data_IF_979147092298
#
_entry.id   IF_979147092298
#
_cell.length_a   1.000
_cell.length_b   1.000
_cell.length_c   1.000
_cell.angle_alpha   90.00
_cell.angle_beta   90.00
_cell.angle_gamma   90.00
#
_symmetry.space_group_name_H-M   'P 1'
#
loop_
_entity.id
_entity.type
_entity.pdbx_description
1 polymer ?
#
# COMPACT_ATOMS: atom_id res chain seq x y z
N UNK A 1 -16.51 37.38 -18.93
CA UNK A 1 -16.31 36.55 -17.85
C UNK A 1 -16.69 35.35 -17.97
N UNK A 2 -15.61 34.12 -18.48
CA UNK A 2 -15.84 32.93 -18.31
C UNK A 2 -15.41 32.40 -16.82
N UNK A 3 -16.33 31.91 -16.44
CA UNK A 3 -15.85 31.26 -14.90
C UNK A 3 -15.03 30.03 -15.44
N UNK A 4 -14.13 29.59 -14.76
CA UNK A 4 -13.02 28.50 -14.67
C UNK A 4 -14.35 27.85 -14.42
N UNK A 5 -14.36 26.44 -15.08
CA UNK A 5 -14.96 25.24 -14.99
C UNK A 5 -13.72 24.51 -13.75
N UNK A 6 -14.32 24.17 -12.30
CA UNK A 6 -13.42 23.31 -11.68
C UNK A 6 -13.89 22.09 -11.83
N UNK A 7 -12.83 21.17 -12.14
CA UNK A 7 -12.64 19.99 -12.19
C UNK A 7 -12.24 19.06 -10.64
N UNK A 8 -13.62 18.20 -10.71
CA UNK A 8 -13.33 17.20 -9.04
C UNK A 8 -12.49 16.28 -9.35
N UNK A 9 -10.89 16.58 -8.57
CA UNK A 9 -10.15 15.63 -8.33
C UNK A 9 -10.39 14.34 -7.38
N UNK A 10 -9.59 13.61 -7.75
CA UNK A 10 -10.02 12.32 -6.79
C UNK A 10 -9.21 11.76 -6.31
N UNK A 11 -8.83 11.66 -4.71
CA UNK A 11 -7.64 10.63 -4.64
C UNK A 11 -7.99 9.43 -4.11
N UNK A 12 -8.77 8.98 -3.63
CA UNK A 12 -9.26 8.06 -2.94
C UNK A 12 -10.68 7.58 -2.77
N UNK A 13 -11.32 6.53 -2.32
CA UNK A 13 -12.50 5.96 -2.34
C UNK A 13 -12.21 6.09 -0.49
N UNK A 14 -12.82 6.31 0.52
CA UNK A 14 -13.20 5.67 1.67
C UNK A 14 -14.07 5.97 2.23
N UNK A 15 -14.62 4.99 3.80
CA UNK A 15 -15.66 4.82 4.35
C UNK A 15 -16.19 6.54 4.61
N UNK A 16 -17.59 6.49 4.62
CA UNK A 16 -18.10 8.01 4.85
C UNK A 16 -18.48 8.32 6.42
N UNK A 17 -17.29 8.19 7.13
CA UNK A 17 -17.53 8.44 8.73
C UNK A 17 -17.35 9.65 9.26
N UNK A 18 -17.55 10.15 10.22
CA UNK A 18 -17.27 10.85 11.54
C UNK A 18 -15.85 10.50 11.53
N UNK A 19 -14.71 10.44 11.56
CA UNK A 19 -13.21 10.21 11.85
C UNK A 19 -13.08 10.41 10.41
N UNK A 20 -13.08 10.14 9.22
CA UNK A 20 -12.35 10.45 8.24
C UNK A 20 -13.04 11.73 7.85
N UNK A 21 -14.37 12.25 7.85
CA UNK A 21 -14.70 13.69 7.71
C UNK A 21 -13.69 14.81 8.70
N UNK A 22 -13.29 14.33 9.85
CA UNK A 22 -12.71 14.94 10.64
C UNK A 22 -11.21 15.09 10.41
N UNK A 23 -10.88 13.97 9.86
CA UNK A 23 -9.75 14.04 9.69
C UNK A 23 -8.99 14.69 8.01
N UNK A 24 -10.13 15.17 7.76
CA UNK A 24 -9.75 15.92 6.06
C UNK A 24 -9.83 17.82 7.04
N UNK A 25 -10.06 18.05 7.92
CA UNK A 25 -10.43 19.33 8.08
C UNK A 25 -8.98 20.27 8.46
N UNK A 26 -9.23 20.91 7.33
CA UNK A 26 -7.87 22.02 7.22
C UNK A 26 -7.19 21.50 6.24
N UNK A 27 -7.29 19.82 5.69
CA UNK A 27 -6.47 19.28 4.80
C UNK A 27 -6.50 20.47 3.42
N UNK A 28 -5.19 20.04 3.04
CA UNK A 28 -4.69 20.98 1.44
C UNK A 28 -4.34 19.98 0.74
N UNK A 29 -4.98 19.85 -0.67
CA UNK A 29 -4.78 19.05 -1.49
C UNK A 29 -3.72 19.64 -2.56
N UNK A 30 -4.15 18.85 -4.03
CA UNK A 30 -3.47 19.32 -5.02
C UNK A 30 -4.05 20.96 -5.27
N UNK A 31 -2.85 21.72 -5.60
CA UNK A 31 -3.26 22.98 -6.19
C UNK A 31 -3.40 23.95 -4.65
N UNK A 32 -3.42 23.12 -3.46
CA UNK A 32 -3.33 23.87 -2.10
C UNK A 32 -4.87 24.15 -1.77
N UNK A 33 -5.78 23.52 -3.01
CA UNK A 33 -7.31 22.95 -2.49
C UNK A 33 -8.13 22.68 -1.45
N UNK A 34 -8.62 22.58 -0.88
CA UNK A 34 -9.10 22.40 0.34
C UNK A 34 -10.39 20.79 0.23
N UNK A 35 -9.69 20.17 0.63
CA UNK A 35 -9.84 18.24 0.85
C UNK A 35 -11.71 18.54 1.37
N UNK A 36 -12.77 17.62 0.85
CA UNK A 36 -13.69 16.62 1.30
C UNK A 36 -13.52 15.87 0.98
N UNK A 37 -15.04 14.86 1.53
CA UNK A 37 -15.81 13.68 1.25
C UNK A 37 -17.02 14.49 -0.04
N UNK A 38 -17.09 13.11 -0.78
CA UNK A 38 -17.92 13.18 -1.64
C UNK A 38 -18.99 11.99 -1.51
N UNK A 39 -20.03 11.85 -0.64
CA UNK A 39 -21.03 10.87 -0.69
C UNK A 39 -21.72 10.96 -2.16
N UNK A 40 -22.27 9.58 -1.76
CA UNK A 40 -23.50 9.35 -2.64
C UNK A 40 -24.73 10.07 -1.87
N UNK A 41 -25.87 10.69 -2.95
CA UNK A 41 -26.90 11.32 -2.45
C UNK A 41 -27.93 11.11 -1.72
N UNK A 42 -28.28 9.51 -1.36
CA UNK A 42 -28.98 9.01 -0.32
C UNK A 42 -28.17 8.20 0.41
N UNK A 43 -26.81 7.59 0.82
CA UNK A 43 -26.63 7.08 1.95
C UNK A 43 -26.81 7.90 3.35
N UNK A 44 -28.18 8.04 3.55
CA UNK A 44 -28.44 8.27 4.96
C UNK A 44 -27.19 7.58 6.00
N UNK A 45 -27.05 8.42 6.80
CA UNK A 45 -25.85 8.35 7.81
C UNK A 45 -26.49 7.02 8.73
N UNK A 46 -25.87 5.81 9.30
CA UNK A 46 -26.52 5.47 10.35
C UNK A 46 -27.31 5.75 11.28
N UNK A 47 -28.40 5.58 11.23
CA UNK A 47 -29.17 5.51 12.20
C UNK A 47 -28.99 4.77 13.33
N UNK A 48 -28.73 5.48 14.44
CA UNK A 48 -28.88 4.77 15.89
C UNK A 48 -30.43 4.52 15.76
N UNK A 49 -30.80 3.33 15.39
CA UNK A 49 -32.39 3.23 16.13
C UNK A 49 -32.50 2.74 17.52
N UNK A 50 -32.25 3.52 18.34
CA UNK A 50 -32.82 3.42 19.56
C UNK A 50 -34.83 2.83 19.34
N UNK A 51 -35.23 1.58 19.30
CA UNK A 51 -36.42 1.49 18.52
C UNK A 51 -36.65 1.31 20.61
N UNK A 52 -37.78 1.89 21.13
CA UNK A 52 -38.33 1.58 22.38
C UNK A 52 -39.24 0.21 22.47
N UNK A 53 -38.70 -0.49 22.73
CA UNK A 53 -39.72 -1.94 22.66
C UNK A 53 -41.18 -1.48 24.06
N UNK A 54 -42.40 -1.66 23.53
CA UNK A 54 -43.18 -1.54 24.35
C UNK A 54 -43.11 -3.26 25.20
N UNK A 55 -43.37 -2.75 26.59
CA UNK A 55 -43.49 -4.35 27.43
C UNK A 55 -44.60 -4.89 27.25
N UNK A 56 -44.58 -5.67 26.31
CA UNK A 56 -46.57 -6.77 26.46
C UNK A 56 -46.28 -7.56 27.48
N UNK A 57 -46.92 -7.35 28.75
CA UNK A 57 -47.87 -8.21 29.58
C UNK A 57 -48.03 -9.82 29.51
N UNK A 58 -47.43 -10.59 29.35
CA UNK A 58 -48.08 -12.01 29.64
C UNK A 58 -47.21 -12.87 30.16
N UNK A 59 -47.82 -13.33 31.49
CA UNK A 59 -47.63 -14.81 32.69
C UNK A 59 -46.40 -15.37 32.84
N UNK A 60 -45.96 -15.84 33.65
CA UNK A 60 -44.95 -16.51 34.38
C UNK A 60 -45.63 -17.97 34.12
N UNK A 61 -44.00 -18.92 34.02
CA UNK A 61 -43.60 -19.86 35.27
C UNK A 61 -42.68 -20.02 35.76
N UNK A 62 -42.50 -19.96 37.05
CA UNK A 62 -41.26 -19.99 37.83
C UNK A 62 -40.50 -21.20 37.64
N UNK A 63 -39.18 -20.93 37.49
CA UNK A 63 -38.07 -22.03 37.51
C UNK A 63 -36.30 -21.43 37.88
N UNK A 64 -36.38 -21.42 38.73
CA UNK A 64 -34.64 -21.12 39.27
C UNK A 64 -33.68 -21.50 38.33
N UNK A 65 -32.80 -20.56 37.94
CA UNK A 65 -31.41 -21.22 37.42
C UNK A 65 -30.56 -20.05 38.12
N UNK A 66 -29.51 -20.64 38.20
CA UNK A 66 -28.15 -19.90 39.10
C UNK A 66 -27.85 -18.42 37.89
N UNK A 67 -27.86 -17.32 38.82
CA UNK A 67 -26.83 -16.10 38.37
C UNK A 67 -25.52 -16.15 38.03
N UNK A 68 -25.04 -16.36 37.02
CA UNK A 68 -23.67 -16.10 37.33
C UNK A 68 -22.84 -15.99 35.64
N UNK A 69 -23.47 -15.49 34.71
CA UNK A 69 -23.12 -15.32 33.41
C UNK A 69 -22.75 -13.60 33.19
N UNK A 70 -21.93 -12.86 32.89
CA UNK A 70 -21.79 -11.69 32.49
C UNK A 70 -22.83 -11.24 30.86
N UNK A 71 -23.15 -10.29 31.26
CA UNK A 71 -23.98 -9.58 29.91
C UNK A 71 -23.18 -10.23 28.53
N UNK A 72 -23.23 -10.79 27.63
CA UNK A 72 -22.42 -10.98 26.16
C UNK A 72 -22.73 -9.29 25.87
N UNK A 73 -21.85 -8.89 25.70
CA UNK A 73 -21.66 -7.57 24.74
C UNK A 73 -22.36 -7.67 23.85
N UNK A 74 -23.35 -6.90 23.27
CA UNK A 74 -24.15 -6.89 22.10
C UNK A 74 -22.88 -7.27 20.94
N UNK A 75 -22.72 -8.01 19.94
CA UNK A 75 -21.94 -7.90 18.75
C UNK A 75 -22.74 -6.88 17.92
N UNK A 76 -22.16 -5.29 18.32
CA UNK A 76 -22.54 -4.46 17.43
C UNK A 76 -22.23 -4.72 15.65
N UNK A 77 -23.29 -5.68 15.09
CA UNK A 77 -22.78 -5.69 13.80
C UNK A 77 -23.54 -4.46 13.22
N UNK A 78 -22.37 -3.27 13.21
CA UNK A 78 -22.64 -1.80 12.21
C UNK A 78 -22.77 -2.34 10.77
N UNK A 79 -23.89 -2.12 10.44
CA UNK A 79 -23.39 -2.26 8.27
C UNK A 79 -22.26 -1.53 8.56
N UNK A 80 -21.49 -1.87 6.90
CA UNK A 80 -20.34 -1.14 7.02
C UNK A 80 -21.06 0.14 6.46
N UNK A 81 -19.92 1.33 6.71
CA UNK A 81 -20.37 2.81 6.08
C UNK A 81 -20.12 2.88 4.91
N UNK A 82 -20.84 3.87 4.58
CA UNK A 82 -21.36 3.97 3.11
C UNK A 82 -19.99 4.41 2.57
N UNK A 83 -19.61 4.12 1.34
CA UNK A 83 -18.30 4.47 0.48
C UNK A 83 -18.55 5.77 0.38
N UNK A 84 -17.66 7.00 0.24
CA UNK A 84 -17.63 7.91 -0.39
C UNK A 84 -16.23 8.58 -0.97
N UNK A 85 -15.80 9.01 -2.33
CA UNK A 85 -14.81 9.74 -2.59
C UNK A 85 -14.24 11.15 -1.40
N UNK A 86 -12.75 10.92 -1.90
CA UNK A 86 -12.00 12.05 -1.12
C UNK A 86 -11.82 12.71 -2.11
N UNK A 87 -11.83 14.15 -2.30
CA UNK A 87 -12.19 14.71 -3.24
C UNK A 87 -11.26 16.46 -3.45
N UNK A 88 -10.88 16.73 -3.88
CA UNK A 88 -10.92 18.47 -4.07
C UNK A 88 -11.17 19.26 -5.66
N UNK A 89 -11.19 21.23 -5.44
CA UNK A 89 -11.43 21.46 -7.05
C UNK A 89 -10.04 21.54 -7.38
N UNK A 90 -9.95 21.35 -8.40
CA UNK A 90 -9.02 22.09 -9.38
C UNK A 90 -8.91 22.80 -10.59
N UNK A 91 -8.27 23.33 -10.91
CA UNK A 91 -8.71 24.39 -11.95
C UNK A 91 -8.32 23.81 -13.24
N UNK A 92 -9.58 23.45 -14.50
CA UNK A 92 -9.34 23.02 -15.92
C UNK A 92 -8.53 23.08 -16.75
N UNK A 93 -7.63 24.42 -16.81
CA UNK A 93 -6.77 25.40 -17.50
C UNK A 93 -5.30 24.04 -16.57
N UNK A 94 -5.25 23.72 -15.77
CA UNK A 94 -4.16 22.69 -15.20
C UNK A 94 -4.47 21.17 -15.06
N UNK A 95 -5.50 21.08 -15.54
CA UNK A 95 -5.94 19.60 -14.91
C UNK A 95 -6.96 18.93 -16.38
N UNK A 96 -7.13 19.55 -17.42
CA UNK A 96 -7.54 19.06 -18.26
C UNK A 96 -6.37 18.55 -19.32
N UNK A 97 -7.22 16.94 -20.55
CA UNK A 97 -6.23 16.10 -21.24
C UNK A 97 -5.29 16.56 -21.72
N UNK A 98 -5.11 17.51 -22.29
CA UNK A 98 -4.45 18.24 -23.20
C UNK A 98 -2.74 19.07 -22.44
N UNK A 99 -3.58 19.83 -21.22
CA UNK A 99 -2.68 20.34 -20.10
C UNK A 99 -1.79 18.85 -19.81
N UNK A 100 -2.33 17.64 -19.12
CA UNK A 100 -2.15 16.77 -18.16
C UNK A 100 -1.04 15.92 -19.31
N UNK A 101 -1.01 15.97 -20.68
CA UNK A 101 -0.07 15.29 -21.42
C UNK A 101 1.01 15.94 -21.38
N UNK A 102 1.05 17.31 -21.26
CA UNK A 102 2.34 18.33 -21.26
C UNK A 102 2.76 18.22 -19.93
N UNK A 103 2.27 18.16 -18.92
CA UNK A 103 2.36 18.42 -17.71
C UNK A 103 2.99 17.33 -17.19
N UNK A 104 2.76 15.77 -17.57
CA UNK A 104 3.68 14.61 -17.22
C UNK A 104 5.17 14.80 -17.86
N UNK A 105 5.70 15.72 -18.28
CA UNK A 105 7.06 15.58 -19.17
C UNK A 105 7.86 16.63 -17.94
N UNK A 106 6.79 17.72 -17.56
CA UNK A 106 7.47 18.32 -16.14
C UNK A 106 7.63 17.49 -14.81
N UNK A 107 8.90 17.29 -14.22
CA UNK A 107 9.09 16.42 -13.23
C UNK A 107 8.93 16.94 -11.54
N UNK A 108 8.92 18.45 -11.86
CA UNK A 108 8.80 19.21 -10.70
C UNK A 108 7.29 19.44 -10.34
N UNK A 109 6.49 19.59 -11.49
CA UNK A 109 5.27 19.62 -10.73
C UNK A 109 4.25 18.12 -10.79
N UNK A 110 5.05 17.12 -11.43
CA UNK A 110 4.78 15.89 -11.57
C UNK A 110 4.80 15.41 -9.71
N UNK A 111 6.07 15.83 -9.04
CA UNK A 111 6.61 15.65 -7.89
C UNK A 111 5.45 16.03 -7.01
N UNK A 112 5.58 17.79 -7.44
CA UNK A 112 4.64 18.50 -6.49
C UNK A 112 2.98 17.67 -6.06
N UNK A 113 2.50 17.63 -7.54
CA UNK A 113 1.15 16.81 -7.30
C UNK A 113 0.97 15.57 -6.76
N UNK A 114 2.17 14.55 -6.50
CA UNK A 114 2.25 13.17 -6.08
C UNK A 114 2.21 13.38 -4.80
N UNK A 115 3.29 14.16 -4.73
CA UNK A 115 3.25 14.55 -3.19
C UNK A 115 2.33 14.87 -1.93
N UNK A 116 1.37 15.85 -2.76
CA UNK A 116 0.27 16.43 -2.24
C UNK A 116 -1.06 15.26 -2.23
N UNK A 117 -1.19 14.49 -3.42
CA UNK A 117 -2.45 13.37 -3.43
C UNK A 117 -1.73 12.41 -2.38
N UNK A 118 -0.37 12.01 -2.09
CA UNK A 118 0.02 10.91 -1.42
C UNK A 118 -0.32 11.34 -0.03
N UNK A 119 -0.14 12.90 0.29
CA UNK A 119 -0.51 13.01 1.66
C UNK A 119 -1.81 12.80 1.97
N UNK A 120 -2.47 13.87 1.26
CA UNK A 120 -4.28 13.49 1.52
C UNK A 120 -4.51 11.91 1.63
N UNK A 121 -3.94 11.20 1.10
CA UNK A 121 -4.73 9.19 0.95
C UNK A 121 -3.93 9.26 2.32
N UNK A 122 -2.28 9.55 2.93
CA UNK A 122 -1.91 9.09 3.95
C UNK A 122 -2.75 9.55 5.42
N UNK A 123 -2.99 10.69 5.27
CA UNK A 123 -3.60 11.76 6.13
C UNK A 123 -5.16 10.68 6.17
N UNK A 124 -5.74 10.35 5.73
CA UNK A 124 -6.87 9.35 5.57
C UNK A 124 -6.79 8.18 6.28
N UNK A 125 -5.36 7.39 5.55
CA UNK A 125 -5.34 6.14 5.90
C UNK A 125 -4.77 5.79 7.33
N UNK A 126 -4.23 6.94 8.43
CA UNK A 126 -3.58 7.05 9.63
C UNK A 126 -5.32 6.99 10.30
N UNK A 127 -6.12 7.14 9.93
CA UNK A 127 -7.54 7.30 11.05
C UNK A 127 -8.42 6.56 10.34
N UNK A 128 -8.28 5.70 8.63
CA UNK A 128 -9.58 4.56 8.75
C UNK A 128 -9.05 4.36 7.39
N UNK A 129 -9.78 3.03 7.28
CA UNK A 129 -9.43 1.96 6.03
C UNK A 129 -9.62 3.31 4.13
N UNK A 130 -8.35 3.19 3.53
CA UNK A 130 -8.72 4.20 2.87
C UNK A 130 -8.21 3.14 1.10
N UNK A 131 -9.13 3.55 0.39
CA UNK A 131 -8.48 2.61 -1.26
C UNK A 131 -8.19 3.97 -1.88
N UNK A 132 -6.72 4.40 -2.20
CA UNK A 132 -5.99 5.25 -2.97
C UNK A 132 -6.56 5.17 -4.67
N UNK A 133 -6.90 6.15 -5.43
CA UNK A 133 -7.04 6.09 -6.50
C UNK A 133 -5.68 6.56 -7.58
N UNK A 134 -5.63 6.30 -8.48
CA UNK A 134 -4.60 7.32 -9.54
C UNK A 134 -3.91 8.25 -9.69
N UNK A 135 -3.18 9.01 -9.38
CA UNK A 135 -2.80 9.67 -9.73
C UNK A 135 -3.52 10.81 -10.71
N UNK A 136 -3.84 11.88 -10.57
CA UNK A 136 -5.01 12.58 -11.57
C UNK A 136 -5.92 11.83 -12.18
N UNK A 137 -6.34 11.06 -10.76
CA UNK A 137 -8.07 11.09 -11.68
C UNK A 137 -9.11 12.25 -11.14
N UNK A 138 -9.40 12.51 -12.54
CA UNK A 138 -10.51 13.98 -12.58
C UNK A 138 -11.27 13.69 -13.51
N UNK A 139 -12.72 14.37 -12.41
CA UNK A 139 -14.02 14.33 -13.45
C UNK A 139 -14.69 15.92 -13.95
N UNK A 140 -15.48 16.10 -14.58
CA UNK A 140 -15.59 17.22 -15.06
C UNK A 140 -16.64 17.73 -13.98
N UNK A 141 -16.73 17.27 -13.37
CA UNK A 141 -17.62 17.46 -12.02
C UNK A 141 -18.19 16.82 -10.89
N UNK A 142 -18.36 17.12 -9.91
CA UNK A 142 -19.42 16.26 -8.88
C UNK A 142 -19.80 15.02 -9.17
N UNK A 143 -20.83 15.67 -10.20
CA UNK A 143 -22.33 14.37 -10.21
C UNK A 143 -21.74 13.39 -11.30
N UNK A 144 -20.55 13.45 -12.01
CA UNK A 144 -19.58 12.74 -13.21
C UNK A 144 -19.02 11.92 -12.18
N UNK A 145 -18.39 12.60 -10.42
CA UNK A 145 -17.64 11.66 -10.22
C UNK A 145 -18.77 10.94 -8.90
N UNK A 146 -19.77 11.50 -9.04
CA UNK A 146 -20.70 10.56 -7.93
C UNK A 146 -21.30 9.42 -8.85
N UNK A 147 -21.64 9.57 -10.29
CA UNK A 147 -21.85 8.80 -11.24
C UNK A 147 -21.20 7.63 -11.43
N UNK A 148 -19.29 8.13 -11.67
CA UNK A 148 -18.16 6.92 -11.34
C UNK A 148 -18.04 5.99 -10.06
N UNK A 149 -18.64 6.84 -8.52
CA UNK A 149 -18.84 5.86 -7.41
C UNK A 149 -20.13 5.04 -7.31
N UNK A 150 -21.13 5.57 -7.66
CA UNK A 150 -22.12 4.44 -7.75
C UNK A 150 -22.46 3.49 -9.06
N UNK A 151 -21.80 3.71 -10.12
CA UNK A 151 -21.34 2.48 -10.86
C UNK A 151 -20.49 1.61 -10.39
N UNK A 152 -19.79 2.01 -9.81
CA UNK A 152 -18.12 0.90 -9.12
C UNK A 152 -18.82 0.52 -7.83
N UNK A 153 -19.89 1.16 -7.08
CA UNK A 153 -19.92 1.21 -5.43
C UNK A 153 -19.27 -0.33 -4.87
N UNK A 154 -20.11 -1.19 -5.41
CA UNK A 154 -19.51 -2.78 -4.86
C UNK A 154 -18.27 -3.45 -5.25
N UNK A 155 -17.93 -2.75 -6.10
CA UNK A 155 -16.04 -2.88 -6.54
C UNK A 155 -15.36 -2.12 -5.23
N UNK A 156 -15.70 -0.94 -4.82
CA UNK A 156 -14.97 -0.07 -4.35
C UNK A 156 -15.43 -0.48 -2.38
N UNK A 157 -16.77 -1.29 -2.25
CA UNK A 157 -17.26 -1.54 -0.79
C UNK A 157 -15.94 -2.93 -0.58
N UNK A 158 -16.04 -3.64 -1.34
CA UNK A 158 -15.40 -4.91 -1.43
C UNK A 158 -13.97 -4.92 -1.34
N UNK A 159 -13.19 -3.54 -2.42
CA UNK A 159 -12.06 -3.61 -2.05
C UNK A 159 -11.49 -2.83 -0.40
N UNK A 160 -12.71 -2.00 -0.02
CA UNK A 160 -12.43 -1.44 1.27
C UNK A 160 -12.54 -2.56 2.83
N UNK A 161 -13.47 -3.60 2.27
CA UNK A 161 -13.61 -4.53 3.07
C UNK A 161 -12.31 -5.47 3.23
N UNK A 162 -11.61 -5.71 2.17
CA UNK A 162 -10.15 -6.17 2.06
C UNK A 162 -9.19 -5.53 2.96
N UNK A 163 -8.93 -4.17 2.61
CA UNK A 163 -7.55 -3.44 3.15
C UNK A 163 -8.26 -2.82 4.72
N UNK A 164 -9.49 -3.68 5.10
CA UNK A 164 -9.77 -3.26 6.30
C UNK A 164 -8.64 -3.65 7.55
N UNK A 165 -8.21 -2.56 8.69
CA UNK A 165 -7.34 -3.15 9.49
C UNK A 165 -5.88 -3.63 9.28
N UNK A 166 -5.68 -3.16 7.76
CA UNK A 166 -4.77 -3.28 7.06
C UNK A 166 -3.48 -2.42 6.67
N UNK A 167 -2.08 -2.35 6.39
CA UNK A 167 -1.54 -1.58 6.09
C UNK A 167 -0.65 -2.10 4.71
N UNK A 168 -0.28 -1.36 4.02
CA UNK A 168 1.22 -1.99 3.22
C UNK A 168 2.21 -1.74 3.82
N UNK A 169 3.10 -2.63 3.18
CA UNK A 169 4.83 -2.94 3.82
C UNK A 169 5.19 -3.34 2.28
N UNK A 170 6.50 -2.42 2.21
CA UNK A 170 7.16 -2.72 1.10
C UNK A 170 8.11 -3.23 1.74
N UNK A 171 8.98 -4.42 0.97
CA UNK A 171 10.48 -5.33 0.99
C UNK A 171 10.89 -5.36 0.04
N UNK A 172 12.33 -4.84 0.43
CA UNK A 172 13.34 -4.59 -0.50
C UNK A 172 14.43 -5.40 -0.08
N UNK A 173 14.93 -6.39 -1.30
CA UNK A 173 16.30 -7.00 -1.08
C UNK A 173 17.64 -6.46 -1.63
N UNK A 174 18.61 -6.27 -0.97
CA UNK A 174 19.71 -5.24 -1.79
C UNK A 174 20.68 -6.29 -1.72
N UNK A 175 21.79 -6.66 -2.83
CA UNK A 175 22.96 -7.15 -2.90
C UNK A 175 23.96 -5.91 -2.47
N UNK A 176 24.69 -5.84 -2.02
CA UNK A 176 26.26 -4.70 -1.45
C UNK A 176 27.08 -4.94 -2.48
N UNK A 177 27.26 -3.62 -3.40
CA UNK A 177 28.23 -3.65 -4.44
C UNK A 177 30.12 -4.26 -3.60
N UNK A 178 30.66 -4.91 -4.50
CA UNK A 178 31.74 -5.35 -4.49
C UNK A 178 32.55 -3.91 -4.10
N UNK A 179 32.71 -3.22 -2.95
CA UNK A 179 34.14 -2.56 -2.41
C UNK A 179 35.20 -3.32 -2.64
N UNK A 180 35.97 -2.30 -3.58
CA UNK A 180 37.03 -2.51 -3.51
C UNK A 180 37.79 -3.68 -2.35
N UNK A 181 38.09 -4.89 -2.11
CA UNK A 181 38.60 -5.22 -1.23
C UNK A 181 40.01 -4.53 -0.98
N UNK A 182 40.29 -3.91 0.05
CA UNK A 182 41.42 -3.58 0.10
C UNK A 182 42.44 -4.89 0.44
N UNK A 183 43.68 -5.01 -0.34
CA UNK A 183 44.42 -6.10 -0.43
C UNK A 183 44.97 -6.20 1.15
N UNK A 184 44.17 -7.30 1.74
CA UNK A 184 45.33 -7.73 2.94
C UNK A 184 46.56 -7.81 2.46
N UNK A 185 47.55 -7.14 2.61
CA UNK A 185 48.87 -7.47 2.27
C UNK A 185 49.11 -8.56 3.21
N UNK A 186 48.82 -9.69 2.42
CA UNK A 186 49.44 -11.06 3.01
C UNK A 186 50.73 -10.86 2.53
N UNK A 187 51.76 -11.13 3.32
CA UNK A 187 53.50 -11.41 2.69
C UNK A 187 53.44 -12.28 2.04
N UNK A 188 52.77 -13.16 1.80
CA UNK A 188 52.62 -14.15 0.56
C UNK A 188 52.48 -13.64 -0.80
N UNK A 189 51.86 -12.60 -0.84
CA UNK A 189 51.48 -11.94 -2.31
C UNK A 189 53.18 -11.24 -3.26
N UNK A 190 53.88 -11.17 -2.51
CA UNK A 190 55.38 -10.41 -2.77
C UNK A 190 56.32 -11.64 -3.82
N UNK A 191 55.37 -12.68 -3.77
CA UNK A 191 56.58 -13.99 -4.38
C UNK A 191 55.59 -14.27 -5.73
N UNK A 192 54.37 -13.68 -6.21
CA UNK A 192 53.48 -14.11 -7.21
C UNK A 192 53.47 -13.16 -8.33
N UNK A 193 54.16 -13.41 -9.81
CA UNK A 193 54.21 -12.26 -10.75
C UNK A 193 53.35 -11.88 -11.10
N UNK A 194 53.25 -10.14 -11.54
CA UNK A 194 52.02 -9.80 -11.59
C UNK A 194 50.48 -10.40 -12.06
N UNK A 195 51.17 -10.73 -13.11
CA UNK A 195 50.05 -11.52 -14.26
C UNK A 195 49.24 -12.70 -12.83
N UNK A 196 49.99 -13.71 -12.23
CA UNK A 196 49.15 -14.38 -11.67
C UNK A 196 48.37 -13.88 -10.51
N UNK A 197 49.19 -12.84 -9.81
CA UNK A 197 48.42 -12.19 -8.71
C UNK A 197 46.99 -11.51 -9.12
N UNK A 198 46.82 -11.31 -10.43
CA UNK A 198 45.54 -10.82 -11.09
C UNK A 198 44.38 -11.34 -10.90
N UNK A 199 45.21 -12.70 -11.74
CA UNK A 199 44.38 -13.69 -11.94
C UNK A 199 43.85 -14.50 -10.95
N UNK A 200 44.49 -14.33 -9.61
CA UNK A 200 43.91 -14.55 -8.09
C UNK A 200 43.09 -14.27 -8.05
N UNK A 201 43.40 -12.49 -7.99
CA UNK A 201 42.06 -11.36 -7.43
C UNK A 201 41.16 -11.49 -8.39
N UNK A 202 41.48 -11.44 -9.29
CA UNK A 202 39.81 -11.85 -10.47
C UNK A 202 38.88 -13.14 -10.03
N UNK A 203 39.52 -14.35 -9.51
CA UNK A 203 39.17 -15.08 -9.36
C UNK A 203 38.58 -15.17 -7.86
N UNK A 204 39.02 -14.69 -6.96
CA UNK A 204 38.42 -13.95 -5.60
C UNK A 204 37.12 -13.49 -5.93
N UNK A 205 37.25 -12.15 -6.59
CA UNK A 205 36.41 -11.05 -6.94
C UNK A 205 34.83 -12.04 -7.45
N UNK A 206 35.15 -13.04 -8.33
CA UNK A 206 34.14 -13.70 -9.08
C UNK A 206 33.47 -15.07 -7.96
N UNK A 207 34.26 -15.80 -7.36
CA UNK A 207 33.65 -16.32 -6.02
C UNK A 207 33.44 -15.77 -4.97
N UNK A 208 33.00 -14.64 -4.40
CA UNK A 208 32.87 -13.39 -3.94
C UNK A 208 31.70 -12.99 -4.21
N UNK A 209 31.37 -12.82 -5.44
CA UNK A 209 30.01 -12.31 -6.20
C UNK A 209 29.20 -13.33 -6.09
N UNK A 210 29.34 -14.92 -6.26
CA UNK A 210 28.91 -15.92 -6.67
C UNK A 210 27.98 -16.26 -5.05
N UNK A 211 29.10 -16.29 -4.19
CA UNK A 211 28.61 -16.54 -2.34
C UNK A 211 27.54 -15.54 -2.44
N UNK A 212 27.63 -14.08 -2.17
CA UNK A 212 26.64 -13.00 -2.85
C UNK A 212 25.29 -13.26 -3.35
N UNK A 213 25.15 -14.04 -4.56
CA UNK A 213 24.41 -14.50 -5.16
C UNK A 213 23.26 -15.50 -4.74
N UNK A 214 24.14 -16.47 -4.06
CA UNK A 214 23.74 -17.27 -2.98
C UNK A 214 23.18 -16.77 -2.06
N UNK A 215 23.59 -15.94 -0.91
CA UNK A 215 23.06 -15.26 0.35
C UNK A 215 21.55 -14.49 -0.21
N UNK A 216 21.94 -14.23 -1.69
CA UNK A 216 20.58 -12.95 -1.89
C UNK A 216 19.54 -13.97 -1.90
N UNK A 217 19.79 -15.13 -2.65
CA UNK A 217 18.60 -16.38 -3.06
C UNK A 217 18.43 -16.68 -1.60
N UNK A 218 18.76 -17.26 -0.71
CA UNK A 218 18.36 -17.82 0.55
C UNK A 218 17.87 -16.84 1.24
N UNK A 219 18.43 -15.39 1.27
CA UNK A 219 17.71 -14.42 1.61
C UNK A 219 16.10 -14.03 1.32
N UNK A 220 16.24 -14.08 0.05
CA UNK A 220 14.87 -14.12 -0.83
C UNK A 220 13.63 -15.27 -0.09
N UNK A 221 14.05 -16.18 -0.25
CA UNK A 221 13.72 -17.68 0.24
C UNK A 221 13.06 -17.27 1.22
N UNK A 222 13.85 -16.73 2.54
CA UNK A 222 13.50 -16.99 4.03
C UNK A 222 12.09 -15.64 3.78
N UNK A 223 12.57 -14.44 3.33
CA UNK A 223 11.63 -13.23 3.53
C UNK A 223 10.55 -13.59 2.79
N UNK A 224 10.29 -14.45 1.67
CA UNK A 224 8.92 -14.83 1.29
C UNK A 224 8.49 -16.10 2.25
N UNK A 225 9.27 -16.55 2.92
CA UNK A 225 8.75 -17.78 3.45
C UNK A 225 7.81 -17.14 5.29
N UNK A 226 8.73 -16.19 4.98
CA UNK A 226 8.21 -15.59 6.87
C UNK A 226 7.69 -14.54 6.32
N UNK A 227 7.32 -13.60 5.60
CA UNK A 227 6.40 -12.59 5.18
C UNK A 227 4.94 -13.84 4.69
N UNK A 228 4.94 -14.71 4.15
CA UNK A 228 3.72 -15.34 4.00
C UNK A 228 3.03 -15.85 5.12
N UNK A 229 3.62 -15.86 6.77
CA UNK A 229 3.12 -16.45 7.58
C UNK A 229 1.86 -14.73 8.71
N UNK A 230 2.44 -13.93 7.91
CA UNK A 230 1.51 -12.37 8.04
C UNK A 230 0.83 -12.05 7.14
N UNK A 231 1.09 -12.20 5.76
CA UNK A 231 0.11 -11.71 4.85
C UNK A 231 0.07 -13.06 3.66
N UNK A 232 -1.19 -12.75 3.36
CA UNK A 232 -1.54 -14.36 1.80
C UNK A 232 -1.78 -12.92 0.70
N UNK A 233 -1.44 -11.82 1.24
CA UNK A 233 -1.88 -10.31 -0.13
C UNK A 233 -0.61 -10.01 -0.47
N UNK A 234 0.19 -10.51 -1.44
CA UNK A 234 1.44 -9.70 -1.99
C UNK A 234 1.45 -9.42 -3.16
N UNK A 235 2.10 -8.43 -3.28
CA UNK A 235 2.23 -7.49 -4.88
C UNK A 235 3.74 -7.82 -5.79
N UNK A 236 4.56 -8.29 -6.49
CA UNK A 236 5.55 -8.14 -6.69
C UNK A 236 5.77 -7.02 -7.72
N UNK A 237 6.22 -5.96 -7.85
CA UNK A 237 7.45 -4.66 -8.83
C UNK A 237 8.68 -5.40 -8.95
N UNK A 238 9.03 -4.86 -10.08
CA UNK A 238 10.13 -4.74 -10.88
C UNK A 238 11.45 -4.61 -9.94
N UNK A 239 12.10 -5.30 -10.30
CA UNK A 239 13.56 -4.76 -9.60
C UNK A 239 13.75 -3.23 -9.71
N UNK A 240 14.24 -2.24 -8.80
CA UNK A 240 14.96 -1.14 -9.33
C UNK A 240 16.14 -0.99 -9.82
N UNK A 241 16.31 -0.37 -11.05
CA UNK A 241 17.48 -0.50 -11.60
C UNK A 241 17.79 1.29 -12.06
N UNK A 242 19.13 1.65 -12.26
CA UNK A 242 19.15 2.84 -12.98
C UNK A 242 19.87 3.87 -11.63
N UNK A 243 20.28 5.12 -11.96
CA UNK A 243 20.42 6.29 -10.97
C UNK A 243 19.82 6.16 -9.73
N UNK A 244 18.41 5.73 -9.58
CA UNK A 244 17.37 5.64 -8.58
C UNK A 244 17.83 4.44 -7.60
N UNK A 245 18.45 3.53 -8.16
CA UNK A 245 18.19 2.70 -7.13
C UNK A 245 20.22 2.62 -5.97
N UNK A 246 20.71 3.43 -6.25
CA UNK A 246 21.87 3.56 -5.76
C UNK A 246 22.82 2.41 -5.93
N UNK A 247 24.22 2.49 -5.65
CA UNK A 247 25.46 1.35 -6.02
C UNK A 247 24.80 0.23 -5.78
N UNK A 248 23.45 -0.42 -4.65
CA UNK A 248 23.30 -1.69 -4.42
C UNK A 248 22.48 -2.18 -5.58
N UNK A 249 22.31 -3.59 -5.37
CA UNK A 249 21.34 -4.38 -6.77
C UNK A 249 20.82 -4.80 -6.00
N UNK A 250 18.99 -3.94 -6.28
CA UNK A 250 17.98 -4.15 -6.17
C UNK A 250 17.36 -5.84 -6.80
N UNK A 251 17.82 -6.64 -5.86
CA UNK A 251 16.77 -8.24 -6.26
C UNK A 251 15.41 -8.29 -6.06
N UNK A 252 14.71 -7.76 -4.85
CA UNK A 252 13.27 -7.96 -4.22
C UNK A 252 12.59 -6.59 -4.39
N UNK A 253 11.67 -6.66 -5.21
CA UNK A 253 10.93 -5.85 -4.33
C UNK A 253 9.19 -5.86 -4.49
N UNK A 254 8.58 -6.31 -3.23
CA UNK A 254 7.73 -6.71 -2.82
C UNK A 254 7.20 -6.13 -1.90
N UNK A 255 5.22 -6.11 -2.12
CA UNK A 255 4.35 -5.27 -1.54
C UNK A 255 3.84 -6.25 -0.54
N UNK A 256 3.21 -6.04 0.93
CA UNK A 256 2.54 -7.00 1.26
C UNK A 256 1.41 -5.86 2.45
N UNK A 257 0.25 -6.93 2.49
CA UNK A 257 -0.88 -6.17 3.15
C UNK A 257 -0.87 -6.84 4.33
N UNK A 258 -0.38 -6.25 5.10
CA UNK A 258 -0.29 -6.83 6.74
C UNK A 258 -1.36 -6.46 8.03
N UNK A 259 -1.98 -7.06 8.41
CA UNK A 259 -2.79 -6.88 9.75
C UNK A 259 -1.88 -5.96 10.87
N UNK A 260 -3.09 -4.46 11.32
CA UNK A 260 -1.87 -3.17 12.08
C UNK A 260 -0.96 -4.14 13.15
N UNK A 261 -2.06 -5.28 14.02
CA UNK A 261 -1.89 -6.05 15.16
C UNK A 261 -0.71 -6.38 15.06
N UNK A 262 -0.25 -7.20 13.83
CA UNK A 262 1.28 -7.81 13.69
C UNK A 262 1.94 -7.03 12.64
N UNK A 263 1.76 -5.24 12.61
CA UNK A 263 2.83 -4.94 11.72
C UNK A 263 4.20 -4.64 12.49
N UNK A 264 4.42 -4.80 13.72
CA UNK A 264 5.81 -4.96 14.51
C UNK A 264 6.60 -6.29 14.52
N UNK A 265 5.49 -7.24 14.41
CA UNK A 265 6.12 -8.70 14.71
C UNK A 265 6.78 -8.67 12.89
N UNK A 266 5.86 -8.66 11.95
CA UNK A 266 6.34 -8.62 10.75
C UNK A 266 7.51 -8.18 10.38
N UNK A 267 7.82 -6.73 10.74
CA UNK A 267 8.75 -5.37 10.45
C UNK A 267 10.70 -6.33 11.47
N UNK A 268 10.01 -6.76 12.31
CA UNK A 268 11.32 -7.48 13.23
C UNK A 268 11.46 -8.81 12.72
N UNK A 269 10.72 -9.59 12.05
CA UNK A 269 10.88 -10.96 11.74
C UNK A 269 11.82 -11.14 10.28
N UNK A 270 11.19 -9.67 9.39
CA UNK A 270 11.74 -9.99 8.17
C UNK A 270 12.96 -9.31 8.34
N UNK A 271 13.63 -8.30 8.88
CA UNK A 271 14.94 -7.17 9.32
C UNK A 271 16.18 -8.51 9.95
N UNK A 272 15.22 -9.56 10.40
CA UNK A 272 16.50 -10.54 10.99
C UNK A 272 16.22 -11.65 10.07
N UNK A 273 15.38 -11.94 9.14
CA UNK A 273 15.53 -12.73 8.26
C UNK A 273 16.79 -12.74 7.34
N UNK A 274 17.62 -12.15 7.27
CA UNK A 274 19.38 -11.86 6.38
C UNK A 274 20.07 -12.14 7.69
N UNK A 275 20.29 -12.03 9.04
CA UNK A 275 21.21 -12.57 9.89
C UNK A 275 22.28 -13.65 9.08
N UNK A 276 23.36 -13.08 9.65
CA UNK A 276 24.41 -14.27 8.75
C UNK A 276 24.68 -14.33 7.41
N UNK A 277 23.75 -13.48 6.57
CA UNK A 277 24.48 -13.77 4.94
C UNK A 277 24.69 -12.68 4.72
N UNK A 278 25.88 -12.32 4.60
CA UNK A 278 26.90 -11.17 4.26
C UNK A 278 26.88 -10.75 3.09
N UNK A 279 26.56 -9.66 2.75
CA UNK A 279 26.72 -9.01 1.10
C UNK A 279 24.62 -8.41 0.99
N UNK A 280 24.49 -8.83 2.08
CA UNK A 280 22.72 -9.21 1.79
C UNK A 280 22.28 -7.75 2.79
N UNK A 281 21.07 -6.75 2.26
CA UNK A 281 20.08 -6.16 3.61
C UNK A 281 18.86 -6.62 2.95
N UNK A 282 18.24 -6.46 3.55
CA UNK A 282 16.82 -6.09 3.49
C UNK A 282 16.17 -4.68 4.35
N UNK A 283 15.36 -4.19 3.71
CA UNK A 283 14.85 -2.89 3.56
C UNK A 283 12.98 -2.40 3.54
N UNK A 284 12.86 -2.70 4.72
CA UNK A 284 11.15 -2.92 4.81
C UNK A 284 10.53 -1.29 5.85
N UNK A 285 9.23 -0.81 4.79
CA UNK A 285 9.14 0.37 4.63
C UNK A 285 7.45 -0.01 5.10
N UNK A 286 7.16 1.27 5.07
CA UNK A 286 5.72 1.15 6.08
C UNK A 286 5.48 1.84 7.13
N UNK A 287 4.10 1.76 7.62
CA UNK A 287 3.25 1.48 6.96
C UNK A 287 2.68 2.47 6.41
N UNK A 288 2.43 2.18 4.86
CA UNK A 288 1.77 2.98 3.80
C UNK A 288 0.08 2.83 3.52
N UNK A 289 -0.32 3.69 2.79
CA UNK A 289 -1.76 3.46 2.28
C UNK A 289 -1.61 2.39 1.05
N UNK A 290 -2.64 1.02 0.55
CA UNK A 290 -2.46 0.33 0.03
C UNK A 290 -2.49 0.24 -1.54
N UNK A 291 -1.78 1.49 -1.74
CA UNK A 291 -1.49 1.17 -3.35
C UNK A 291 -1.40 0.39 -4.23
N UNK A 292 -0.35 -0.45 -4.09
CA UNK A 292 -0.40 -1.71 -4.83
C UNK A 292 -1.23 -2.48 -4.72
N UNK A 293 -2.15 -2.73 -3.92
CA UNK A 293 -3.44 -3.24 -3.49
C UNK A 293 -5.14 -2.65 -4.05
N UNK A 294 -4.37 -1.25 -4.76
CA UNK A 294 -5.95 -0.62 -4.87
C UNK A 294 -6.38 -1.11 -6.22
N UNK A 295 -5.41 -1.71 -7.13
CA UNK A 295 -6.35 -2.26 -8.07
C UNK A 295 -6.99 -3.84 -8.55
N UNK A 296 -7.08 -4.21 -8.72
CA UNK A 296 -7.74 -5.56 -8.94
C UNK A 296 -6.23 -6.40 -9.39
N UNK A 297 -6.23 -7.20 -8.72
CA UNK A 297 -4.45 -7.95 -9.70
C UNK A 297 -5.65 -8.72 -10.62
N UNK A 298 -4.57 -8.88 -12.02
CA UNK A 298 -5.20 -9.52 -13.32
C UNK A 298 -5.31 -11.15 -12.98
N UNK A 299 -6.72 -11.84 -12.89
CA UNK A 299 -6.60 -13.25 -12.13
C UNK A 299 -5.92 -13.77 -12.81
N UNK A 300 -4.57 -14.79 -12.69
CA UNK A 300 -3.87 -15.76 -12.95
C UNK A 300 -4.83 -16.32 -14.28
N UNK A 301 -4.42 -15.79 -15.51
CA UNK A 301 -4.38 -16.95 -17.04
C UNK A 301 -4.70 -18.17 -16.13
N UNK A 302 -5.72 -19.04 -16.51
CA UNK A 302 -5.93 -20.37 -16.18
C UNK A 302 -5.38 -20.72 -17.58
N UNK A 303 -4.04 -21.74 -17.54
CA UNK A 303 -3.71 -22.12 -18.37
C UNK A 303 -4.27 -22.67 -19.11
N UNK A 304 -4.35 -22.66 -20.14
CA UNK A 304 -5.51 -23.65 -21.57
C UNK A 304 -4.85 -24.55 -21.60
N UNK A 305 -4.70 -26.01 -21.13
CA UNK A 305 -4.55 -26.97 -21.34
C UNK A 305 -4.79 -27.55 -22.96
N UNK A 306 -4.05 -27.09 -23.81
CA UNK A 306 -4.16 -27.40 -25.54
C UNK A 306 -4.58 -28.71 -25.49
N UNK A 307 -5.97 -29.01 -25.97
CA UNK A 307 -6.02 -30.21 -26.26
C UNK A 307 -5.68 -29.90 -27.52
N UNK A 308 -4.71 -30.65 -27.78
CA UNK A 308 -4.16 -31.01 -29.37
C UNK A 308 -5.47 -32.29 -30.19
N UNK A 309 -5.85 -32.12 -31.44
CA UNK A 309 -6.05 -33.33 -32.00
C UNK A 309 -5.57 -34.29 -32.04
#
# INVERSE_FOLDING_TARGET
MNGREDLTYVYAAAPDTPEVRASLAGVRGVSGTPVSLLPLPNAAPPTTSLSPGSPSTDSLPTGSFPADSPPADPIRTTAPAPVAFVVSRVASDEFDERTLKARFEDLEWLEGVARAHHEVVQTVARHDTVLPLRLATVYQNDDRARGALAAQHHVFAERIALLRDRSEFGVKLYISPTGPSEPREDTAEASLGPGKAYLRSRRAQHSAQEVRYRHAQEAADRVEALAARFSTHRVRHPAQRGALAGPEENVLNDAYLVPHDRAEEFRTALTTAVEGLDGVRVEVTGPWAPYSFATPSPAPEASGEGTAP
#
